data_IF_312209823507
#
_entry.id   IF_312209823507
#
_cell.length_a   1.000
_cell.length_b   1.000
_cell.length_c   1.000
_cell.angle_alpha   90.00
_cell.angle_beta   90.00
_cell.angle_gamma   90.00
#
_symmetry.space_group_name_H-M   'P 1'
#
loop_
_entity.id
_entity.type
_entity.pdbx_description
1 polymer ?
#
# COMPACT_ATOMS: atom_id res chain seq x y z
N UNK A 1 -4.86 11.26 15.66
CA UNK A 1 -4.92 12.00 14.57
C UNK A 1 -5.89 12.16 13.57
N UNK A 2 -6.65 12.40 12.78
CA UNK A 2 -7.24 11.86 12.13
C UNK A 2 -6.82 11.51 10.73
N UNK A 3 -8.00 9.99 10.39
CA UNK A 3 -7.43 9.20 9.34
C UNK A 3 -7.24 10.26 7.81
N UNK A 4 -7.00 9.62 6.99
CA UNK A 4 -6.59 10.41 5.42
C UNK A 4 -8.62 9.84 4.82
N UNK A 5 -8.64 8.76 4.72
CA UNK A 5 -10.05 8.42 4.34
C UNK A 5 -10.96 7.89 5.66
N UNK A 6 -12.10 7.81 5.34
CA UNK A 6 -12.98 7.51 6.13
C UNK A 6 -13.06 5.67 6.90
N UNK A 7 -12.95 5.16 8.50
CA UNK A 7 -12.31 4.02 8.79
C UNK A 7 -13.83 3.40 8.11
N UNK A 8 -13.41 1.98 7.73
CA UNK A 8 -14.69 1.26 7.51
C UNK A 8 -14.52 0.17 8.70
N UNK A 9 -15.83 -0.27 8.68
CA UNK A 9 -15.99 -1.35 9.60
C UNK A 9 -15.06 -2.86 9.41
N UNK A 10 -14.21 -3.19 10.95
CA UNK A 10 -13.66 -4.16 10.29
C UNK A 10 -14.54 -5.89 10.42
N UNK A 11 -14.65 -6.23 9.08
CA UNK A 11 -15.96 -7.33 9.31
C UNK A 11 -14.99 -8.70 8.65
N UNK A 12 -13.98 -8.76 8.06
CA UNK A 12 -13.67 -9.93 7.15
C UNK A 12 -12.35 -10.50 7.73
N UNK A 13 -12.10 -11.56 7.97
CA UNK A 13 -10.83 -12.39 8.47
C UNK A 13 -9.97 -12.69 7.19
N UNK A 14 -8.65 -12.47 7.59
CA UNK A 14 -7.86 -13.30 6.53
C UNK A 14 -6.72 -13.82 7.13
N UNK A 15 -5.68 -14.79 6.32
CA UNK A 15 -4.74 -15.18 6.23
C UNK A 15 -3.43 -14.66 6.08
N UNK A 16 -4.10 -13.30 6.32
CA UNK A 16 -2.79 -12.08 6.10
C UNK A 16 -1.48 -12.68 6.84
N UNK A 17 0.01 -12.70 6.71
CA UNK A 17 1.27 -13.09 7.21
C UNK A 17 1.24 -11.81 8.28
N UNK A 18 0.39 -10.42 7.82
CA UNK A 18 0.52 -9.08 8.78
C UNK A 18 0.03 -9.47 9.75
N UNK A 19 -1.03 -10.37 9.62
CA UNK A 19 -1.98 -10.75 11.22
C UNK A 19 -1.19 -11.42 12.17
N UNK A 20 -0.37 -12.19 11.30
CA UNK A 20 0.33 -13.22 12.07
C UNK A 20 1.82 -12.29 12.62
N UNK A 21 2.04 -11.40 12.43
CA UNK A 21 3.40 -10.22 12.39
C UNK A 21 2.85 -9.52 13.71
N UNK A 22 1.59 -8.69 14.08
CA UNK A 22 1.15 -8.26 14.64
C UNK A 22 0.91 -9.14 15.88
N UNK A 23 0.47 -10.49 16.15
CA UNK A 23 0.13 -11.25 17.19
C UNK A 23 1.31 -11.96 17.62
N UNK A 24 2.43 -11.18 17.15
CA UNK A 24 4.14 -11.85 17.69
C UNK A 24 4.50 -10.73 18.22
N UNK A 25 4.51 -9.58 17.49
CA UNK A 25 5.14 -8.17 17.48
C UNK A 25 4.61 -6.94 18.35
N UNK A 26 3.23 -6.65 18.67
CA UNK A 26 2.61 -5.99 19.25
C UNK A 26 2.75 -5.80 20.45
N UNK A 27 3.53 -6.97 21.25
CA UNK A 27 3.79 -7.34 22.64
C UNK A 27 5.14 -6.00 23.27
N UNK A 28 5.97 -5.86 22.40
CA UNK A 28 7.25 -5.62 22.18
C UNK A 28 7.67 -4.12 21.48
N UNK A 29 8.14 -3.53 22.03
CA UNK A 29 8.63 -1.78 21.27
C UNK A 29 9.40 -1.89 20.29
N UNK A 30 9.12 -1.54 19.12
CA UNK A 30 10.17 -1.82 18.31
C UNK A 30 11.86 -0.55 18.78
N UNK A 31 12.57 -0.70 18.57
CA UNK A 31 13.70 0.06 18.60
C UNK A 31 14.28 0.61 17.04
N UNK A 32 13.81 1.59 17.00
CA UNK A 32 14.65 2.45 15.95
C UNK A 32 16.02 3.00 16.21
N UNK A 33 17.27 3.97 15.70
CA UNK A 33 17.87 4.28 15.98
C UNK A 33 17.15 5.83 15.33
N UNK A 34 17.63 7.18 16.03
CA UNK A 34 17.23 8.64 15.89
C UNK A 34 17.02 8.72 14.50
N UNK A 35 17.92 8.50 13.76
CA UNK A 35 17.81 8.83 11.60
C UNK A 35 16.64 8.16 11.50
N UNK A 36 16.39 6.67 11.73
CA UNK A 36 15.28 6.17 11.43
C UNK A 36 14.16 6.08 12.10
N UNK A 37 14.19 6.43 13.09
CA UNK A 37 12.99 7.22 14.09
C UNK A 37 12.32 8.22 13.16
N UNK A 38 13.38 9.27 12.77
CA UNK A 38 12.92 11.04 12.22
C UNK A 38 12.12 10.29 10.42
N UNK A 39 13.12 9.58 10.13
CA UNK A 39 12.66 8.94 8.50
C UNK A 39 11.39 8.41 8.70
N UNK A 40 11.39 7.22 9.77
CA UNK A 40 9.97 6.53 9.33
C UNK A 40 8.59 7.31 9.78
N UNK A 41 8.66 8.75 10.50
CA UNK A 41 7.60 9.54 11.37
C UNK A 41 7.00 9.76 9.91
N UNK A 42 8.06 10.15 8.75
CA UNK A 42 7.70 10.92 7.95
C UNK A 42 6.98 10.05 6.83
N UNK A 43 7.53 8.60 6.39
CA UNK A 43 6.97 7.80 5.59
C UNK A 43 5.75 6.93 5.66
N UNK A 44 5.39 6.66 7.10
CA UNK A 44 4.87 5.94 7.47
C UNK A 44 3.21 6.38 7.34
N UNK A 45 2.93 7.70 7.23
CA UNK A 45 1.96 8.33 7.15
C UNK A 45 1.31 8.42 5.34
N UNK A 46 2.64 8.02 4.80
CA UNK A 46 2.21 8.11 3.10
C UNK A 46 1.60 6.88 3.02
N UNK A 47 2.40 5.30 3.38
CA UNK A 47 2.18 4.22 3.26
C UNK A 47 0.38 3.64 3.56
N UNK A 48 0.61 4.44 5.34
CA UNK A 48 -0.58 4.05 6.09
C UNK A 48 -2.31 5.01 4.96
N UNK A 49 -1.79 5.77 4.37
CA UNK A 49 -2.83 6.91 3.90
C UNK A 49 -3.26 6.07 2.50
N UNK A 50 -2.47 5.13 2.01
CA UNK A 50 -2.26 4.22 0.72
C UNK A 50 -3.41 3.31 1.22
N UNK A 51 -3.36 2.65 2.57
CA UNK A 51 -3.95 1.28 3.45
C UNK A 51 -5.07 1.99 3.50
N UNK A 52 -5.59 3.18 3.64
CA UNK A 52 -6.56 3.66 4.09
C UNK A 52 -7.32 3.49 2.90
N UNK A 53 -7.13 4.27 1.61
CA UNK A 53 -7.69 4.47 0.40
C UNK A 53 -7.69 3.12 -0.15
N UNK A 54 -7.42 2.27 -0.42
CA UNK A 54 -7.69 1.05 -1.03
C UNK A 54 -8.77 0.54 -0.24
N UNK A 55 -8.94 -0.07 1.35
CA UNK A 55 -10.03 -0.17 1.64
C UNK A 55 -11.05 0.48 1.48
N UNK A 56 -11.13 1.98 1.51
CA UNK A 56 -12.54 2.92 1.16
C UNK A 56 -12.69 2.88 -0.64
N UNK A 57 -11.80 2.75 -1.08
CA UNK A 57 -12.10 1.83 -2.69
C UNK A 57 -13.08 1.19 -2.90
N UNK A 58 -12.13 -0.32 -2.11
CA UNK A 58 -12.83 -1.71 -2.62
C UNK A 58 -14.19 -1.89 -1.97
N UNK A 59 -13.89 -1.26 -0.40
CA UNK A 59 -15.88 -1.44 0.45
C UNK A 59 -16.51 -0.76 -0.55
N UNK A 60 -16.71 0.61 -1.34
CA UNK A 60 -17.02 1.08 -1.84
C UNK A 60 -17.79 0.49 -3.17
N UNK A 61 -16.80 -0.44 -4.03
CA UNK A 61 -16.85 -1.10 -4.93
C UNK A 61 -17.59 -2.63 -4.78
N UNK A 62 -17.40 -2.83 -3.87
CA UNK A 62 -18.60 -4.52 -3.15
C UNK A 62 -19.57 -3.82 -3.09
N UNK A 63 -19.91 -2.60 -2.27
CA UNK A 63 -21.36 -1.92 -2.30
C UNK A 63 -22.32 -1.94 -3.72
N UNK A 64 -21.67 -1.07 -4.32
CA UNK A 64 -22.34 -1.28 -6.06
C UNK A 64 -22.29 -2.56 -6.35
N UNK A 65 -21.40 -3.69 -6.52
CA UNK A 65 -21.69 -4.35 -7.24
C UNK A 65 -22.44 -5.30 -6.30
N UNK A 66 -22.93 -5.59 -5.06
CA UNK A 66 -24.00 -6.31 -4.94
C UNK A 66 -25.42 -5.33 -5.16
N UNK A 67 -25.77 -4.17 -5.22
CA UNK A 67 -26.45 -3.74 -6.57
C UNK A 67 -26.79 -3.89 -7.72
N UNK A 68 -25.35 -4.42 -8.41
CA UNK A 68 -25.54 -4.18 -10.17
C UNK A 68 -26.17 -5.63 -10.40
N UNK A 69 -25.24 -6.78 -10.25
CA UNK A 69 -25.32 -8.21 -10.61
C UNK A 69 -24.25 -8.79 -9.74
N UNK A 70 -24.44 -10.40 -8.82
CA UNK A 70 -22.56 -10.66 -8.37
C UNK A 70 -22.13 -11.23 -9.09
N UNK A 71 -21.34 -11.29 -9.64
CA UNK A 71 -19.80 -12.17 -9.61
C UNK A 71 -19.33 -12.09 -7.98
N UNK A 72 -19.97 -13.40 -7.65
CA UNK A 72 -19.68 -13.38 -6.42
C UNK A 72 -18.28 -14.11 -6.47
N UNK A 73 -17.49 -14.42 -6.91
CA UNK A 73 -16.03 -14.76 -6.79
C UNK A 73 -15.16 -13.37 -6.56
N UNK A 74 -15.56 -12.20 -7.62
CA UNK A 74 -14.65 -10.97 -7.12
C UNK A 74 -15.40 -10.03 -6.64
N UNK A 75 -16.37 -10.56 -5.66
CA UNK A 75 -17.04 -9.84 -4.21
C UNK A 75 -15.95 -10.45 -3.31
N UNK A 76 -16.11 -11.74 -3.24
CA UNK A 76 -14.85 -12.89 -1.84
C UNK A 76 -13.38 -12.11 -2.31
N UNK A 77 -12.91 -12.06 -3.15
CA UNK A 77 -11.46 -11.78 -3.79
C UNK A 77 -11.45 -9.94 -3.12
N UNK A 78 -11.99 -9.07 -3.30
CA UNK A 78 -12.37 -7.84 -3.12
C UNK A 78 -12.47 -7.70 -1.25
N UNK A 79 -13.30 -8.52 -0.56
CA UNK A 79 -13.65 -8.36 1.08
C UNK A 79 -12.31 -8.80 1.24
N UNK A 80 -11.13 -10.38 0.98
CA UNK A 80 -10.13 -10.81 1.34
C UNK A 80 -8.73 -9.82 1.37
N UNK A 81 -8.92 -8.98 0.10
CA UNK A 81 -8.14 -7.79 0.13
C UNK A 81 -8.57 -6.96 1.24
N UNK A 82 -9.15 -6.29 1.21
CA UNK A 82 -10.04 -5.16 2.31
C UNK A 82 -9.53 -5.18 3.76
N UNK A 83 -9.79 -7.04 4.28
CA UNK A 83 -9.34 -7.74 5.58
C UNK A 83 -7.73 -7.65 5.36
N UNK A 84 -7.26 -7.89 3.87
CA UNK A 84 -5.44 -7.82 4.24
C UNK A 84 -4.92 -6.41 4.48
N UNK A 85 -5.45 -5.40 3.99
CA UNK A 85 -5.36 -4.13 4.19
C UNK A 85 -5.48 -3.67 5.08
N UNK A 86 -6.92 -4.15 6.04
CA UNK A 86 -7.00 -3.60 7.38
C UNK A 86 -5.62 -3.80 8.45
N UNK A 87 -5.27 -5.43 8.03
CA UNK A 87 -3.79 -5.43 9.03
C UNK A 87 -2.81 -4.56 8.68
N UNK A 88 -2.43 -4.30 7.34
CA UNK A 88 -1.95 -3.52 7.01
C UNK A 88 -1.48 -2.11 7.61
N UNK A 89 -2.87 -1.69 7.98
CA UNK A 89 -2.87 -0.27 8.55
C UNK A 89 -2.86 -0.11 9.63
N UNK A 90 -3.12 -1.28 10.44
CA UNK A 90 -3.41 -1.82 11.84
C UNK A 90 -1.77 -1.93 11.92
N UNK A 91 -0.70 -2.48 11.79
CA UNK A 91 0.67 -2.84 11.80
C UNK A 91 1.66 -1.39 11.51
N UNK A 92 1.06 -0.65 10.70
CA UNK A 92 1.92 0.27 10.36
C UNK A 92 1.67 1.08 10.93
N UNK A 93 0.62 1.56 11.71
CA UNK A 93 0.03 2.41 12.90
C UNK A 93 0.36 2.29 13.62
N UNK A 94 0.27 1.26 14.45
CA UNK A 94 0.96 0.78 15.36
C UNK A 94 2.83 0.95 15.50
N UNK A 95 3.17 0.61 14.59
CA UNK A 95 4.45 1.39 14.30
C UNK A 95 4.77 2.98 14.70
N UNK A 96 3.62 3.48 13.66
CA UNK A 96 4.11 4.66 13.58
C UNK A 96 3.68 5.13 15.19
N UNK A 97 3.01 4.58 16.08
CA UNK A 97 2.45 5.36 17.12
C UNK A 97 4.05 5.65 18.21
N UNK A 98 4.90 4.53 17.63
CA UNK A 98 6.33 4.46 18.50
C UNK A 98 7.40 5.46 18.13
N UNK A 99 6.31 6.48 17.06
CA UNK A 99 7.50 7.42 16.29
C UNK A 99 6.87 8.81 16.72
N UNK A 100 7.79 9.62 16.76
CA UNK A 100 7.69 11.49 17.11
C UNK A 100 7.12 11.99 15.47
N UNK A 101 6.02 12.76 15.87
CA UNK A 101 4.86 13.05 15.09
C UNK A 101 6.08 14.15 14.31
N UNK A 102 5.89 14.43 12.69
CA UNK A 102 6.76 15.65 12.41
C UNK A 102 5.37 16.88 12.30
N UNK A 103 6.32 18.07 12.19
CA UNK A 103 5.36 19.29 12.07
C UNK A 103 4.44 19.49 11.27
N UNK A 104 4.96 19.09 10.02
CA UNK A 104 4.24 19.11 8.59
C UNK A 104 3.66 17.69 8.23
N UNK A 105 3.10 16.94 9.42
CA UNK A 105 2.57 15.74 9.42
C UNK A 105 0.88 16.03 8.42
N UNK A 106 0.46 17.22 8.57
CA UNK A 106 -0.54 17.43 7.87
C UNK A 106 -0.41 17.88 6.32
N UNK A 107 0.67 18.31 5.53
CA UNK A 107 0.90 18.62 4.67
C UNK A 107 1.19 17.23 3.80
N UNK A 108 2.06 16.29 4.67
CA UNK A 108 2.48 15.19 4.43
C UNK A 108 1.15 14.10 3.75
N UNK A 109 0.01 14.12 4.60
CA UNK A 109 -1.19 13.36 4.22
C UNK A 109 -1.68 14.16 3.60
N UNK A 110 -1.79 15.26 3.45
CA UNK A 110 -3.00 16.29 2.21
C UNK A 110 -2.19 15.55 0.73
N UNK A 111 -0.97 15.59 0.72
CA UNK A 111 -0.63 14.82 -0.51
C UNK A 111 -0.93 13.81 -0.70
N UNK A 112 -0.83 12.94 0.11
CA UNK A 112 -1.05 11.50 -0.15
C UNK A 112 -2.25 11.04 -0.48
N UNK A 113 -3.46 11.95 0.14
CA UNK A 113 -4.82 12.20 0.41
C UNK A 113 -4.94 12.56 -0.91
N UNK A 114 -4.89 13.81 -1.58
CA UNK A 114 -4.75 14.10 -2.61
C UNK A 114 -4.57 13.07 -4.03
N UNK A 115 -3.63 12.22 -3.76
CA UNK A 115 -3.10 11.45 -4.89
C UNK A 115 -4.09 10.26 -4.64
N UNK A 116 -3.94 9.59 -3.67
CA UNK A 116 -4.93 8.23 -3.74
C UNK A 116 -6.72 9.02 -3.94
N UNK A 117 -7.22 10.12 -3.36
CA UNK A 117 -8.26 10.24 -4.03
C UNK A 117 -8.29 10.69 -5.37
N UNK A 118 -7.29 10.85 -6.11
CA UNK A 118 -7.20 11.04 -7.84
C UNK A 118 -7.23 9.60 -8.43
N UNK A 119 -7.19 9.20 -7.72
CA UNK A 119 -7.05 7.38 -8.80
C UNK A 119 -8.72 6.91 -8.40
N UNK A 120 -9.37 7.14 -7.47
CA UNK A 120 -10.43 6.84 -7.25
C UNK A 120 -12.00 7.47 -7.97
N UNK A 121 -11.65 8.27 -9.03
CA UNK A 121 -12.68 9.21 -10.25
C UNK A 121 -13.30 8.83 -10.98
N UNK A 122 -14.46 7.91 -11.29
CA UNK A 122 -14.83 7.59 -12.05
C UNK A 122 -14.27 6.38 -13.24
N UNK A 123 -13.40 5.42 -12.60
CA UNK A 123 -13.23 4.49 -13.96
C UNK A 123 -14.41 3.20 -13.57
N UNK A 124 -14.00 2.48 -14.61
CA UNK A 124 -14.39 1.33 -15.40
C UNK A 124 -13.66 -0.05 -14.37
N UNK A 125 -14.23 -1.10 -14.03
CA UNK A 125 -13.97 -2.02 -13.20
C UNK A 125 -12.15 -2.62 -13.77
N UNK A 126 -12.70 -2.93 -14.88
CA UNK A 126 -10.99 -3.55 -15.42
C UNK A 126 -10.15 -2.24 -15.31
N UNK A 127 -10.29 -1.14 -15.64
CA UNK A 127 -8.94 0.29 -14.84
C UNK A 127 -8.78 0.34 -13.41
N UNK A 128 -9.97 -0.16 -12.64
CA UNK A 128 -9.44 -0.43 -11.06
C UNK A 128 -8.58 -1.48 -10.71
N UNK A 129 -9.02 -2.67 -11.23
CA UNK A 129 -7.74 -3.78 -11.10
C UNK A 129 -6.55 -4.11 -12.08
N UNK A 130 -6.71 -2.66 -13.03
CA UNK A 130 -5.32 -2.12 -13.60
C UNK A 130 -4.50 -1.95 -12.25
N UNK A 131 -5.27 -0.55 -11.84
CA UNK A 131 -4.24 0.30 -10.81
C UNK A 131 -4.00 -0.57 -9.72
N UNK A 132 -4.60 -1.41 -9.02
CA UNK A 132 -4.00 -2.04 -8.10
C UNK A 132 -3.11 -2.72 -8.14
N UNK A 133 -3.48 -3.41 -9.55
CA UNK A 133 -2.33 -4.29 -9.95
C UNK A 133 -0.87 -3.51 -10.34
N UNK A 134 -1.14 -2.37 -10.79
CA UNK A 134 0.17 -1.80 -10.50
C UNK A 134 0.52 -0.88 -9.44
N UNK A 135 0.13 -0.55 -8.85
CA UNK A 135 0.26 0.10 -7.15
C UNK A 135 0.78 -0.86 -6.31
N UNK A 136 0.21 -2.34 -6.74
CA UNK A 136 0.76 -3.13 -5.37
C UNK A 136 2.08 -3.96 -5.97
N UNK A 137 2.31 -3.51 -7.56
CA UNK A 137 3.50 -4.03 -7.93
C UNK A 137 4.77 -3.62 -7.57
N UNK A 138 4.29 -2.22 -7.65
CA UNK A 138 5.09 -0.95 -7.10
C UNK A 138 5.54 -0.91 -5.59
N UNK A 139 4.13 -0.73 -4.79
CA UNK A 139 5.01 -1.22 -3.53
C UNK A 139 5.76 -2.87 -2.98
N UNK A 140 5.01 -3.49 -3.50
CA UNK A 140 5.99 -4.65 -3.68
C UNK A 140 7.66 -4.44 -4.21
N UNK A 141 7.78 -3.63 -4.94
CA UNK A 141 9.34 -3.11 -5.25
C UNK A 141 9.68 -2.46 -4.04
N UNK A 142 8.94 -1.39 -2.95
CA UNK A 142 9.31 -0.61 -2.25
C UNK A 142 9.77 -1.12 -1.49
N UNK A 143 8.56 -2.06 -1.04
CA UNK A 143 8.81 -3.16 0.26
C UNK A 143 9.85 -3.74 0.41
N UNK A 144 10.29 -4.47 -1.11
CA UNK A 144 12.16 -5.12 -1.13
C UNK A 144 12.71 -4.09 -1.08
N UNK A 145 13.15 -3.09 -1.38
CA UNK A 145 13.88 -1.80 -1.13
C UNK A 145 14.27 -1.83 -0.02
N UNK A 146 13.22 -1.14 1.08
CA UNK A 146 13.65 -1.58 2.45
C UNK A 146 13.81 -2.47 3.06
N UNK A 147 13.50 -3.56 2.78
CA UNK A 147 14.28 -5.24 2.54
C UNK A 147 15.58 -5.15 2.81
N UNK A 148 16.11 -4.80 1.72
CA UNK A 148 17.11 -4.38 1.41
C UNK A 148 18.19 -3.23 1.62
N UNK A 149 17.81 -2.09 2.46
CA UNK A 149 18.17 -0.96 3.11
C UNK A 149 18.94 -1.42 4.26
N UNK A 150 18.87 0.03 4.98
CA UNK A 150 19.65 0.32 6.04
C UNK A 150 19.53 -0.68 7.28
N UNK A 151 18.61 -1.68 7.87
CA UNK A 151 18.05 -2.48 8.45
C UNK A 151 18.77 -3.57 8.51
N UNK A 152 18.55 -4.13 10.04
CA UNK A 152 18.95 -5.64 10.40
C UNK A 152 17.87 -6.43 9.36
N UNK A 153 18.21 -7.61 8.44
CA UNK A 153 17.17 -8.63 7.74
C UNK A 153 16.02 -9.18 9.09
N UNK A 154 16.70 -9.14 10.36
CA UNK A 154 15.62 -9.48 11.48
C UNK A 154 15.09 -8.54 12.07
N UNK A 155 15.12 -7.42 11.77
CA UNK A 155 14.72 -6.39 12.40
C UNK A 155 12.94 -6.27 12.21
N UNK A 156 11.78 -5.94 13.40
CA UNK A 156 10.83 -6.60 13.33
C UNK A 156 9.86 -5.82 12.07
N UNK A 157 10.45 -4.10 12.42
CA UNK A 157 9.87 -3.50 10.40
C UNK A 157 10.00 -4.49 9.47
N UNK A 158 11.29 -4.94 9.44
CA UNK A 158 11.56 -5.45 8.24
C UNK A 158 10.98 -6.89 7.88
N UNK A 159 10.82 -7.41 8.84
CA UNK A 159 9.67 -8.47 8.76
C UNK A 159 8.27 -8.19 8.29
N UNK A 160 7.84 -7.01 8.99
CA UNK A 160 6.84 -6.56 8.39
C UNK A 160 6.84 -6.11 6.85
N UNK A 161 7.52 -5.32 6.37
CA UNK A 161 7.64 -5.18 5.16
C UNK A 161 8.13 -5.88 4.04
N UNK A 162 8.28 -7.59 4.78
CA UNK A 162 8.19 -8.33 3.83
C UNK A 162 6.61 -8.86 4.07
N UNK A 163 6.08 -9.41 4.54
CA UNK A 163 4.74 -9.84 5.05
C UNK A 163 3.75 -9.11 4.45
N UNK A 164 3.75 -7.10 4.36
CA UNK A 164 3.49 -6.77 3.52
C UNK A 164 3.31 -6.65 2.17
N UNK A 165 4.98 -7.10 1.72
CA UNK A 165 4.68 -7.66 0.42
C UNK A 165 4.62 -8.80 0.13
N UNK A 166 3.98 -9.79 0.61
CA UNK A 166 3.55 -11.37 0.32
C UNK A 166 2.02 -10.37 0.06
N UNK A 167 1.18 -10.13 0.56
CA UNK A 167 0.25 -9.94 0.49
C UNK A 167 -0.05 -9.13 -0.99
N UNK A 168 0.31 -7.98 -1.17
CA UNK A 168 0.88 -7.34 -2.07
C UNK A 168 1.11 -8.26 -3.28
N UNK A 169 2.05 -9.15 -3.57
CA UNK A 169 2.00 -10.11 -4.54
C UNK A 169 0.74 -10.71 -4.90
N UNK A 170 -0.10 -11.27 -3.64
CA UNK A 170 -1.33 -12.28 -3.91
C UNK A 170 -2.00 -10.94 -4.92
N UNK A 171 -2.09 -9.94 -4.08
CA UNK A 171 -3.39 -9.02 -4.48
C UNK A 171 -3.04 -8.36 -6.23
N UNK A 172 -1.21 -8.55 -6.58
CA UNK A 172 -1.61 -8.30 -8.06
C UNK A 172 -1.86 -8.95 -8.73
N UNK A 173 -1.80 -10.82 -8.16
CA UNK A 173 -1.86 -11.61 -9.18
C UNK A 173 -3.53 -11.74 -8.99
N UNK A 174 -4.54 -11.66 -7.97
CA UNK A 174 -5.44 -11.71 -8.09
C UNK A 174 -6.06 -10.74 -9.02
N UNK A 175 -5.45 -9.00 -8.84
CA UNK A 175 -5.93 -7.78 -9.71
C UNK A 175 -6.00 -8.32 -10.99
N UNK A 176 -4.54 -8.46 -11.53
CA UNK A 176 -4.37 -8.90 -12.94
C UNK A 176 -5.20 -9.91 -13.20
N UNK A 177 -5.65 -10.77 -12.86
CA UNK A 177 -6.90 -11.49 -13.43
C UNK A 177 -8.13 -11.19 -13.70
N UNK A 178 -8.68 -10.06 -12.91
CA UNK A 178 -9.84 -9.61 -12.74
C UNK A 178 -9.88 -8.67 -14.29
N UNK A 179 -8.42 -7.56 -14.14
CA UNK A 179 -8.34 -6.93 -15.04
C UNK A 179 -8.63 -7.59 -16.76
N UNK A 180 -7.66 -8.63 -16.88
CA UNK A 180 -8.09 -9.14 -18.24
C UNK A 180 -9.64 -9.98 -18.64
N UNK A 181 -10.10 -10.29 -17.57
CA UNK A 181 -10.72 -11.40 -17.46
C UNK A 181 -12.17 -10.15 -17.92
N UNK A 182 -12.21 -8.81 -17.42
CA UNK A 182 -13.39 -7.90 -17.59
C UNK A 182 -12.81 -7.12 -19.47
N UNK A 183 -11.61 -7.44 -19.91
CA UNK A 183 -11.07 -6.92 -21.14
C UNK A 183 -10.32 -6.03 -21.12
N UNK A 184 -9.59 -5.94 -19.93
CA UNK A 184 -8.45 -4.78 -19.99
C UNK A 184 -7.21 -5.20 -20.93
N UNK A 185 -7.60 -4.13 -21.83
CA UNK A 185 -6.61 -3.61 -22.84
C UNK A 185 -4.41 -4.13 -22.22
N UNK A 186 -4.13 -5.72 -22.58
CA UNK A 186 -2.92 -5.87 -22.49
C UNK A 186 -1.89 -4.37 -23.42
N UNK A 187 -2.23 -3.91 -24.41
CA UNK A 187 -1.75 -3.20 -24.77
C UNK A 187 -1.57 -1.74 -24.15
N UNK A 188 -2.45 -1.75 -23.37
CA UNK A 188 -2.55 -0.13 -22.45
C UNK A 188 -2.30 -0.20 -21.18
N UNK A 189 -1.72 -1.17 -20.72
CA UNK A 189 -0.82 -1.83 -19.18
C UNK A 189 0.46 -1.08 -18.95
N UNK A 190 1.08 -0.49 -20.26
CA UNK A 190 2.43 0.10 -20.20
C UNK A 190 2.22 1.48 -19.85
N UNK A 191 1.19 2.13 -20.53
CA UNK A 191 1.28 3.31 -21.10
C UNK A 191 0.50 3.87 -19.08
N UNK A 192 -0.42 3.12 -18.94
CA UNK A 192 -0.76 3.00 -17.67
C UNK A 192 -0.20 3.25 -16.45
N UNK A 193 0.56 2.10 -16.17
CA UNK A 193 1.94 2.03 -15.45
C UNK A 193 2.67 2.76 -15.85
N UNK A 194 3.28 3.34 -16.68
CA UNK A 194 4.27 4.27 -16.43
C UNK A 194 3.55 5.89 -16.11
N UNK A 195 2.29 5.90 -16.31
CA UNK A 195 1.21 6.70 -15.67
C UNK A 195 1.08 6.57 -14.08
N UNK A 196 1.12 5.61 -13.76
CA UNK A 196 1.02 5.40 -12.13
C UNK A 196 1.91 5.91 -11.39
N UNK A 197 3.18 4.87 -11.80
CA UNK A 197 4.49 4.73 -11.61
C UNK A 197 5.02 6.10 -11.52
N UNK A 198 5.00 7.05 -12.42
CA UNK A 198 5.39 8.37 -12.50
C UNK A 198 4.49 9.09 -11.23
N UNK A 199 3.24 8.91 -11.33
CA UNK A 199 2.92 10.21 -10.14
C UNK A 199 2.69 9.50 -8.76
N UNK A 200 3.00 8.26 -8.53
CA UNK A 200 3.75 7.71 -7.03
C UNK A 200 4.96 8.14 -7.12
N UNK A 201 5.75 8.00 -8.01
CA UNK A 201 7.36 8.25 -7.64
C UNK A 201 7.55 10.05 -6.93
N UNK A 202 6.64 10.65 -8.02
CA UNK A 202 6.37 12.39 -7.61
C UNK A 202 5.94 12.86 -5.98
N UNK A 203 4.84 11.60 -5.88
CA UNK A 203 4.52 11.51 -3.99
C UNK A 203 5.46 11.66 -3.32
N UNK A 204 6.31 9.71 -3.67
CA UNK A 204 7.14 9.76 -2.67
C UNK A 204 8.55 10.41 -2.49
N UNK A 205 8.71 11.13 -3.57
CA UNK A 205 9.83 12.38 -4.06
C UNK A 205 9.44 13.16 -3.07
N UNK A 206 8.87 13.60 -2.26
CA UNK A 206 8.25 14.59 -1.44
C UNK A 206 9.16 14.26 0.06
N UNK A 207 9.22 13.19 -0.05
CA UNK A 207 10.20 12.47 1.64
C UNK A 207 11.26 11.89 1.07
N UNK A 208 11.99 12.02 -0.29
CA UNK A 208 13.15 11.72 -0.66
C UNK A 208 14.06 11.64 0.43
N UNK A 209 14.70 12.13 1.10
CA UNK A 209 15.96 12.69 2.13
C UNK A 209 15.49 11.47 3.28
N UNK A 210 14.12 10.87 3.85
CA UNK A 210 13.59 10.19 4.32
C UNK A 210 14.13 8.95 3.81
N UNK A 211 13.86 8.61 2.47
CA UNK A 211 14.23 7.42 2.11
C UNK A 211 15.20 6.85 1.96
N UNK A 212 16.33 7.99 1.82
CA UNK A 212 18.04 7.92 1.84
C UNK A 212 18.08 7.56 2.99
N UNK A 213 18.01 8.21 4.24
CA UNK A 213 18.55 8.31 5.30
C UNK A 213 17.80 6.23 5.96
N UNK A 214 16.69 5.75 5.40
CA UNK A 214 16.52 4.28 5.50
C UNK A 214 17.35 3.49 4.31
N UNK A 215 18.29 3.95 3.67
CA UNK A 215 18.51 3.36 2.72
C UNK A 215 18.27 2.57 1.55
N UNK A 216 17.20 3.38 1.30
CA UNK A 216 16.17 3.20 -0.22
C UNK A 216 16.32 4.49 -0.83
N UNK A 217 16.88 4.28 -2.40
CA UNK A 217 17.02 4.77 -3.81
C UNK A 217 15.38 4.85 -4.44
N UNK A 218 15.13 5.88 -4.10
CA UNK A 218 13.98 5.72 -4.86
C UNK A 218 13.76 5.59 -6.62
N UNK A 219 15.03 6.22 -6.82
CA UNK A 219 15.47 6.15 -8.60
C UNK A 219 15.29 4.92 -9.16
N UNK A 220 15.86 3.76 -7.86
CA UNK A 220 16.71 2.11 -8.38
C UNK A 220 15.36 1.89 -8.56
N UNK A 221 14.17 1.54 -7.58
CA UNK A 221 12.59 1.36 -7.66
C UNK A 221 11.84 2.11 -8.81
N UNK A 222 11.97 3.09 -9.39
CA UNK A 222 11.28 3.43 -10.45
C UNK A 222 11.77 3.35 -11.67
N UNK A 223 13.39 3.47 -11.69
CA UNK A 223 13.96 3.44 -13.38
C UNK A 223 14.43 2.10 -13.26
N UNK A 224 14.31 0.87 -12.65
CA UNK A 224 14.72 -0.65 -13.02
C UNK A 224 13.65 -0.49 -14.23
N UNK A 225 14.58 -0.67 -15.81
CA UNK A 225 13.87 -0.89 -16.56
C UNK A 225 13.06 -2.27 -16.75
N UNK A 226 11.47 -2.14 -16.70
CA UNK A 226 10.87 -3.86 -17.46
C UNK A 226 11.92 -4.63 -17.95
N UNK A 227 12.77 -5.42 -17.32
CA UNK A 227 13.24 -6.94 -17.04
C UNK A 227 12.16 -7.73 -16.90
N UNK A 228 11.42 -8.05 -17.99
CA UNK A 228 10.76 -9.13 -17.91
C UNK A 228 9.36 -9.56 -18.47
#
# INVERSE_FOLDING_TARGET
>A
MKPCFPALPHTAESQSPVKQWLETHCAQPIVFSDAQHVALARLLPLLICGEQSSQWVFHNEVQRQRESNPVLEAAQDFESIVADEQYHEEALEWVRNSLSEPADIVQIKRRSQRFFASLGVKQSFDIHFAQIACLDALVCRLMLAIEKGSFDTRHPFVLLCRAIKQDEAKHVTLSKRHAITLGFDSTQWRDFQLNISKRLYELLATERAAFDTIGVNLDDIFNAKDEH
#
